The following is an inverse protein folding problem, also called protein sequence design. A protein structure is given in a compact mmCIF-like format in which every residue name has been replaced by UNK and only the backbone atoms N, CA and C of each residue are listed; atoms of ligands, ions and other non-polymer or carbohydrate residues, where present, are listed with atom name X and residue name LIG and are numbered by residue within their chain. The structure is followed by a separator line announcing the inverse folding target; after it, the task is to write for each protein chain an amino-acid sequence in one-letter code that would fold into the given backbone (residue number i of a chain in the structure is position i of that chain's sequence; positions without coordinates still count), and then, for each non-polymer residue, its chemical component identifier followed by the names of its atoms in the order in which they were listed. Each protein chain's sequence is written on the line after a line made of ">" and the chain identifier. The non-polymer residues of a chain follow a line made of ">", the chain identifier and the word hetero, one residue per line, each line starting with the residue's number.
data_IF_900089787811
#
_entry.id   IF_900089787811
#
_cell.length_a   1.000
_cell.length_b   1.000
_cell.length_c   1.000
_cell.angle_alpha   90.00
_cell.angle_beta   90.00
_cell.angle_gamma   90.00
#
_symmetry.space_group_name_H-M   'P 1'
#
loop_
_entity.id
_entity.type
_entity.pdbx_description
1 polymer ?
#
# COMPACT_ATOMS: atom_id res chain seq x y z
N UNK A 1 -57.73 19.94 41.73
CA UNK A 1 -56.44 20.20 42.38
C UNK A 1 -55.63 20.14 41.25
N UNK A 2 -55.03 20.59 40.92
CA UNK A 2 -54.12 20.65 39.37
C UNK A 2 -52.33 20.55 39.86
N UNK A 3 -52.00 19.56 39.70
CA UNK A 3 -50.40 19.58 39.60
C UNK A 3 -49.96 19.44 37.90
N UNK A 4 -48.90 21.10 37.71
CA UNK A 4 -48.93 20.93 36.25
C UNK A 4 -46.87 20.28 36.61
N UNK A 5 -46.48 19.20 36.23
CA UNK A 5 -45.14 19.18 36.36
C UNK A 5 -44.74 19.48 34.50
N UNK A 6 -43.73 20.64 34.96
CA UNK A 6 -42.94 21.47 33.54
C UNK A 6 -42.02 20.31 33.67
N UNK A 7 -41.82 19.48 32.60
CA UNK A 7 -40.30 18.98 31.76
C UNK A 7 -40.04 20.28 30.93
N UNK A 8 -38.82 21.03 30.94
CA UNK A 8 -38.15 21.55 30.70
C UNK A 8 -37.34 21.27 29.27
N UNK A 9 -37.63 22.42 28.26
CA UNK A 9 -37.24 22.11 26.92
C UNK A 9 -35.37 21.75 26.71
N UNK A 10 -34.53 22.28 28.03
CA UNK A 10 -33.46 21.95 28.23
C UNK A 10 -32.95 20.12 27.68
N UNK A 11 -34.16 19.25 27.73
CA UNK A 11 -34.24 17.90 27.90
C UNK A 11 -34.12 16.96 26.68
N UNK A 12 -34.79 17.79 25.92
CA UNK A 12 -35.07 17.10 24.84
C UNK A 12 -33.72 17.68 23.25
N UNK A 13 -32.94 18.83 23.91
CA UNK A 13 -31.76 19.22 23.06
C UNK A 13 -30.81 18.06 22.86
N UNK A 14 -30.56 17.49 24.29
CA UNK A 14 -28.97 16.81 24.89
C UNK A 14 -29.14 16.22 23.77
N UNK A 15 -30.23 15.62 23.24
CA UNK A 15 -30.66 14.22 22.39
C UNK A 15 -30.47 13.96 21.11
N UNK A 16 -30.37 15.44 20.48
CA UNK A 16 -30.54 15.78 19.23
C UNK A 16 -28.88 15.76 18.70
N UNK A 17 -27.89 16.39 19.49
CA UNK A 17 -26.51 17.24 19.36
C UNK A 17 -25.60 15.97 19.46
N UNK A 18 -25.75 14.48 20.16
CA UNK A 18 -24.92 13.87 19.97
C UNK A 18 -25.13 12.37 18.62
N UNK A 19 -24.13 12.86 18.16
CA UNK A 19 -23.47 11.54 17.06
C UNK A 19 -24.07 10.09 17.61
N UNK A 20 -24.80 9.28 16.56
CA UNK A 20 -25.22 7.83 17.62
C UNK A 20 -23.98 7.12 17.40
N UNK A 21 -22.91 7.08 17.41
CA UNK A 21 -21.40 6.82 17.36
C UNK A 21 -20.64 6.52 18.54
N UNK A 22 -21.47 8.11 19.45
CA UNK A 22 -20.92 7.54 20.84
C UNK A 22 -21.66 6.25 21.53
N UNK A 23 -22.77 6.15 21.60
CA UNK A 23 -23.22 4.96 22.24
C UNK A 23 -22.56 3.67 21.90
N UNK A 24 -21.97 3.57 21.01
CA UNK A 24 -20.98 2.32 20.60
C UNK A 24 -20.06 1.72 21.77
N UNK A 25 -19.47 2.41 22.19
CA UNK A 25 -17.89 2.80 23.25
C UNK A 25 -18.61 2.02 24.72
N UNK A 26 -19.71 1.23 24.74
CA UNK A 26 -19.90 0.29 25.59
C UNK A 26 -19.71 -1.23 25.76
N UNK A 27 -17.81 -1.05 26.41
CA UNK A 27 -17.48 -2.43 26.22
C UNK A 27 -18.02 -3.87 26.40
N UNK A 28 -18.76 -4.37 25.36
CA UNK A 28 -18.70 -5.87 25.62
C UNK A 28 -17.23 -6.70 25.76
N UNK A 29 -17.35 -7.75 26.80
CA UNK A 29 -15.52 -8.46 26.72
C UNK A 29 -16.18 -9.70 25.96
N UNK A 30 -15.10 -9.77 24.60
CA UNK A 30 -15.43 -10.22 23.43
C UNK A 30 -15.44 -9.51 21.78
N UNK A 31 -14.38 -8.23 21.84
CA UNK A 31 -13.79 -8.18 20.25
C UNK A 31 -13.05 -9.02 19.93
N UNK A 32 -13.62 -10.34 19.60
CA UNK A 32 -12.70 -10.72 18.58
C UNK A 32 -12.61 -10.03 17.51
N UNK A 33 -11.47 -8.75 17.50
CA UNK A 33 -11.31 -8.20 16.04
C UNK A 33 -11.27 -9.27 14.70
N UNK A 34 -12.69 -9.48 13.76
CA UNK A 34 -12.26 -10.50 12.68
C UNK A 34 -10.84 -9.60 12.04
N UNK A 35 -10.17 -10.91 11.53
CA UNK A 35 -9.09 -10.61 11.08
C UNK A 35 -9.10 -10.47 9.24
N UNK A 36 -9.70 -9.27 9.63
CA UNK A 36 -9.63 -8.51 8.13
C UNK A 36 -8.87 -9.06 7.29
N UNK A 37 -7.20 -9.46 6.89
CA UNK A 37 -6.42 -9.82 6.46
C UNK A 37 -6.63 -10.54 5.29
N UNK A 38 -7.41 -11.52 5.25
CA UNK A 38 -7.91 -11.77 4.03
C UNK A 38 -9.44 -11.45 3.67
N UNK A 39 -9.87 -10.64 3.60
CA UNK A 39 -10.87 -10.27 3.22
C UNK A 39 -10.77 -8.84 2.24
N UNK A 40 -9.83 -8.10 2.30
CA UNK A 40 -9.41 -7.15 1.33
C UNK A 40 -8.14 -7.24 0.46
N UNK A 41 -8.37 -7.03 -0.88
CA UNK A 41 -7.34 -7.19 -1.72
C UNK A 41 -7.14 -5.94 -2.44
N UNK A 42 -5.89 -6.34 -2.97
CA UNK A 42 -5.65 -4.61 -3.64
C UNK A 42 -6.03 -4.98 -5.31
N UNK A 43 -7.03 -4.32 -5.40
CA UNK A 43 -7.80 -4.23 -7.10
C UNK A 43 -6.48 -3.60 -8.01
N UNK A 44 -6.76 -2.44 -7.66
CA UNK A 44 -6.04 -1.67 -8.61
C UNK A 44 -5.20 -0.03 -7.96
N UNK A 45 -4.20 0.27 -8.22
CA UNK A 45 -3.54 1.32 -7.91
C UNK A 45 -3.93 2.73 -8.73
N UNK A 46 -4.09 3.64 -8.72
CA UNK A 46 -4.26 4.59 -9.41
C UNK A 46 -2.89 5.89 -8.56
N UNK A 47 -2.49 6.46 -9.12
CA UNK A 47 -1.01 6.88 -9.45
C UNK A 47 0.47 6.38 -9.39
N UNK A 48 1.23 7.60 -9.49
CA UNK A 48 2.60 6.65 -9.47
C UNK A 48 3.48 7.59 -8.66
N UNK A 49 4.16 6.84 -8.01
CA UNK A 49 5.08 7.40 -6.63
C UNK A 49 6.70 7.73 -7.49
N UNK A 50 6.67 8.21 -8.68
CA UNK A 50 8.11 8.94 -9.20
C UNK A 50 7.70 10.27 -9.42
N UNK A 51 9.80 10.20 -8.93
CA UNK A 51 10.69 11.89 -9.15
C UNK A 51 11.60 11.81 -10.11
N UNK A 52 11.46 10.60 -10.84
CA UNK A 52 12.72 11.07 -11.75
C UNK A 52 12.70 9.37 -12.68
N UNK A 53 13.67 9.64 -13.86
CA UNK A 53 13.59 8.53 -14.74
C UNK A 53 14.25 7.03 -14.04
N UNK A 54 15.07 6.77 -12.92
CA UNK A 54 15.09 5.60 -12.36
C UNK A 54 14.08 5.06 -11.51
N UNK A 55 13.08 5.31 -11.68
CA UNK A 55 11.56 4.88 -10.96
C UNK A 55 10.84 4.05 -12.14
N UNK A 56 10.89 3.81 -13.49
CA UNK A 56 10.12 3.70 -14.22
C UNK A 56 11.21 2.77 -14.90
N UNK A 57 10.58 1.50 -15.19
CA UNK A 57 11.39 0.11 -15.91
C UNK A 57 10.05 -0.23 -16.81
N UNK A 58 10.48 -0.15 -17.85
CA UNK A 58 9.78 -1.30 -19.04
C UNK A 58 10.36 -1.94 -19.81
N UNK A 59 9.87 -3.52 -19.71
CA UNK A 59 10.74 -4.93 -20.16
C UNK A 59 10.46 -5.08 -21.72
N UNK A 60 10.98 -4.64 -22.40
CA UNK A 60 11.26 -4.38 -24.34
C UNK A 60 10.59 -5.42 -24.57
N UNK A 61 10.68 -6.89 -24.37
CA UNK A 61 10.55 -8.07 -24.92
C UNK A 61 8.43 -8.11 -24.85
N UNK A 62 7.91 -7.66 -23.97
CA UNK A 62 6.96 -8.29 -23.36
C UNK A 62 6.22 -6.70 -23.42
N UNK A 63 6.54 -5.53 -23.02
CA UNK A 63 5.68 -4.32 -22.93
C UNK A 63 4.86 -4.03 -21.75
N UNK A 64 5.71 -5.25 -20.78
CA UNK A 64 5.35 -5.11 -19.17
C UNK A 64 6.11 -3.45 -18.55
N UNK A 65 5.28 -2.77 -18.18
CA UNK A 65 5.64 -1.48 -17.58
C UNK A 65 5.76 -1.54 -15.56
N UNK A 66 7.03 -1.37 -14.97
CA UNK A 66 6.82 -1.52 -13.97
C UNK A 66 7.15 -0.07 -13.17
N UNK A 67 6.38 0.47 -12.17
CA UNK A 67 6.53 1.53 -11.23
C UNK A 67 6.16 1.57 -10.10
N UNK A 68 6.68 2.22 -9.47
CA UNK A 68 6.40 2.49 -8.00
C UNK A 68 5.32 3.31 -7.28
N UNK A 69 4.72 2.85 -6.57
CA UNK A 69 3.51 3.37 -5.66
C UNK A 69 3.34 3.11 -4.10
N UNK A 70 4.27 4.28 -3.61
CA UNK A 70 4.52 4.03 -2.07
C UNK A 70 5.91 3.27 -1.93
N UNK A 71 4.90 2.20 -1.55
CA UNK A 71 6.16 0.73 -1.07
C UNK A 71 5.80 -0.48 -1.94
N UNK A 72 4.74 -0.22 -2.97
CA UNK A 72 4.09 -0.99 -3.78
C UNK A 72 4.71 -1.12 -4.87
N UNK A 73 5.13 -2.21 -5.69
CA UNK A 73 5.16 -2.01 -7.25
C UNK A 73 4.29 -2.32 -7.98
N UNK A 74 3.81 -1.86 -8.67
CA UNK A 74 2.82 -2.13 -10.12
C UNK A 74 3.59 -2.21 -11.19
N UNK A 75 3.38 -3.22 -11.92
CA UNK A 75 3.88 -4.47 -13.02
C UNK A 75 2.55 -4.09 -13.74
N UNK A 76 2.36 -3.51 -14.68
CA UNK A 76 1.21 -2.50 -15.52
C UNK A 76 1.45 -3.42 -16.94
N UNK A 77 0.19 -4.19 -17.15
CA UNK A 77 0.36 -4.33 -18.87
C UNK A 77 -0.15 -3.82 -19.76
N UNK A 78 -0.22 -2.43 -20.54
CA UNK A 78 -0.94 -1.58 -21.12
C UNK A 78 -1.51 -2.45 -22.37
N UNK A 79 -1.29 -3.13 -22.98
CA UNK A 79 -2.32 -4.38 -23.86
C UNK A 79 -3.58 -4.80 -23.38
N UNK A 80 -3.24 -5.24 -22.37
CA UNK A 80 -4.32 -6.18 -21.66
C UNK A 80 -5.12 -5.05 -20.34
N UNK A 81 -4.84 -4.31 -20.04
CA UNK A 81 -5.04 -3.05 -19.21
C UNK A 81 -5.08 -3.77 -17.60
N UNK A 82 -3.94 -4.95 -17.25
CA UNK A 82 -4.04 -5.55 -16.37
C UNK A 82 -2.86 -5.14 -15.30
N UNK A 83 -3.27 -5.37 -14.02
CA UNK A 83 -2.21 -4.60 -12.93
C UNK A 83 -2.20 -5.66 -12.11
N UNK A 84 -0.58 -6.23 -12.05
CA UNK A 84 -0.45 -6.72 -10.78
C UNK A 84 0.27 -6.18 -10.03
N UNK A 85 0.66 -6.77 -8.27
CA UNK A 85 1.13 -5.96 -7.88
C UNK A 85 2.06 -6.76 -6.64
N UNK A 86 3.45 -6.44 -6.50
CA UNK A 86 4.41 -6.67 -5.63
C UNK A 86 4.84 -5.94 -4.42
N UNK A 87 4.29 -6.63 -3.29
CA UNK A 87 4.37 -6.16 -2.12
C UNK A 87 5.35 -6.18 -1.27
N UNK A 88 6.28 -4.66 -1.37
CA UNK A 88 7.29 -4.93 -0.33
C UNK A 88 7.66 -5.25 0.94
N UNK A 89 8.13 -6.37 1.87
CA UNK A 89 7.83 -6.63 3.12
C UNK A 89 8.18 -5.92 4.11
N UNK A 90 9.04 -4.94 3.77
CA UNK A 90 9.76 -3.93 4.33
C UNK A 90 8.93 -2.17 4.17
N UNK A 91 7.81 -2.28 4.20
CA UNK A 91 7.27 -1.27 3.81
C UNK A 91 7.69 -0.37 3.17
N UNK A 92 9.05 0.07 2.92
CA UNK A 92 9.89 1.26 2.80
C UNK A 92 9.64 1.65 1.29
N UNK A 93 9.67 3.17 1.28
CA UNK A 93 9.31 3.57 -0.21
C UNK A 93 10.48 3.02 -1.06
N UNK A 94 9.41 2.42 -2.64
CA UNK A 94 10.73 2.41 -3.74
C UNK A 94 11.20 3.43 -4.58
N UNK A 95 12.61 3.48 -4.53
CA UNK A 95 12.71 5.20 -5.33
C UNK A 95 13.53 4.41 -6.53
N UNK A 96 14.21 3.44 -6.81
CA UNK A 96 14.86 3.07 -8.00
C UNK A 96 14.35 1.30 -8.14
N UNK A 97 13.43 0.83 -9.43
CA UNK A 97 13.91 -0.03 -9.93
C UNK A 97 14.08 -0.06 -11.63
N UNK A 98 14.90 -1.59 -12.12
CA UNK A 98 14.71 -1.87 -13.44
C UNK A 98 14.75 -3.28 -13.70
N UNK A 99 14.11 -3.46 -14.94
CA UNK A 99 14.27 -5.19 -15.48
C UNK A 99 15.52 -5.59 -15.85
N UNK A 100 15.43 -6.97 -15.71
CA UNK A 100 16.59 -7.44 -16.56
C UNK A 100 16.67 -7.53 -17.69
N UNK A 101 17.18 -7.70 -19.00
CA UNK A 101 17.25 -7.70 -20.01
C UNK A 101 16.66 -9.01 -21.11
N UNK A 102 16.11 -9.91 -20.08
CA UNK A 102 15.38 -11.13 -20.55
C UNK A 102 14.10 -11.06 -19.56
N UNK A 103 14.03 -9.87 -19.33
CA UNK A 103 12.70 -9.31 -18.39
C UNK A 103 11.97 -10.61 -17.18
N UNK A 104 12.82 -11.27 -16.66
CA UNK A 104 12.25 -12.35 -16.04
C UNK A 104 12.63 -11.58 -14.82
N UNK A 105 13.19 -10.85 -14.23
CA UNK A 105 13.64 -10.72 -12.96
C UNK A 105 13.59 -8.91 -12.66
N UNK A 106 13.06 -8.17 -12.17
CA UNK A 106 12.79 -7.19 -11.81
C UNK A 106 13.85 -6.37 -10.19
N UNK A 107 14.31 -5.56 -10.13
CA UNK A 107 15.96 -5.16 -9.11
C UNK A 107 14.74 -4.03 -8.33
N UNK A 108 14.61 -3.99 -7.24
CA UNK A 108 13.96 -2.63 -6.71
C UNK A 108 14.93 -2.28 -5.43
N UNK A 109 15.13 -0.84 -5.34
CA UNK A 109 15.95 -0.09 -4.66
C UNK A 109 14.73 0.45 -3.58
N UNK A 110 15.18 0.32 -2.23
CA UNK A 110 14.47 1.53 -1.00
C UNK A 110 15.06 2.66 -0.81
N UNK A 111 14.27 3.60 -0.44
CA UNK A 111 14.29 4.80 0.90
C UNK A 111 14.78 4.29 1.93
N UNK A 112 15.33 5.25 2.59
CA UNK A 112 15.45 5.49 4.39
C UNK A 112 17.24 4.86 4.60
N UNK A 113 16.63 4.57 5.92
CA UNK A 113 17.85 3.56 6.66
C UNK A 113 18.16 2.39 6.40
N UNK A 114 19.45 1.65 6.40
CA UNK A 114 19.24 0.31 6.00
C UNK A 114 18.26 -0.04 5.38
N UNK A 115 18.68 0.13 3.97
CA UNK A 115 17.47 0.38 2.71
C UNK A 115 18.08 -1.38 2.33
N UNK A 116 17.35 -2.22 1.49
CA UNK A 116 17.63 -3.12 1.00
C UNK A 116 17.29 -3.02 -0.45
N UNK A 117 18.43 -3.34 -1.64
CA UNK A 117 18.55 -3.71 -2.67
C UNK A 117 17.69 -5.22 -2.97
N UNK A 118 16.11 -5.43 -3.33
CA UNK A 118 15.60 -6.39 -4.19
C UNK A 118 15.58 -6.98 -5.05
N UNK A 119 15.53 -8.51 -5.37
CA UNK A 119 15.23 -8.81 -6.77
C UNK A 119 14.49 -10.04 -6.85
N UNK A 120 13.12 -9.93 -7.19
CA UNK A 120 11.81 -10.15 -7.75
C UNK A 120 11.90 -11.02 -9.18
N UNK A 121 11.26 -12.35 -9.02
CA UNK A 121 10.79 -13.06 -10.04
C UNK A 121 9.55 -12.40 -10.34
N UNK A 122 9.40 -11.99 -12.12
CA UNK A 122 8.02 -11.14 -12.64
C UNK A 122 7.27 -12.09 -12.53
N UNK A 123 6.96 -13.43 -12.73
CA UNK A 123 6.32 -14.70 -13.49
C UNK A 123 5.88 -14.88 -12.13
N UNK A 124 6.79 -15.09 -10.88
CA UNK A 124 5.98 -15.50 -9.51
C UNK A 124 5.41 -14.73 -8.76
N UNK A 125 6.01 -13.38 -9.01
CA UNK A 125 6.21 -12.34 -7.84
C UNK A 125 6.56 -12.21 -6.67
N UNK A 126 7.88 -13.61 -6.34
CA UNK A 126 8.38 -13.80 -5.12
C UNK A 126 9.30 -13.27 -4.84
N UNK A 127 10.16 -13.02 -4.41
CA UNK A 127 11.14 -12.40 -3.43
C UNK A 127 12.26 -13.63 -4.18
N UNK A 128 13.37 -13.27 -4.56
CA UNK A 128 14.42 -14.54 -5.22
C UNK A 128 15.86 -14.42 -4.21
N UNK A 129 15.70 -12.54 -3.84
CA UNK A 129 17.36 -12.14 -3.28
C UNK A 129 16.95 -10.58 -2.45
N UNK A 130 17.72 -11.13 -1.80
CA UNK A 130 17.80 -9.66 -1.11
C UNK A 130 19.45 -9.35 -0.59
N UNK A 131 19.82 -7.75 -1.00
CA UNK A 131 21.09 -7.54 -0.53
C UNK A 131 21.09 -5.75 0.31
N UNK A 132 21.34 -6.04 1.49
CA UNK A 132 21.04 -5.18 2.68
C UNK A 132 22.80 -4.67 3.30
N UNK A 133 23.73 -3.82 2.10
CA UNK A 133 24.92 -3.60 2.18
C UNK A 133 24.61 -1.69 2.14
N UNK A 134 23.72 -1.38 1.69
CA UNK A 134 23.71 0.16 1.79
C UNK A 134 23.61 0.46 3.47
N UNK A 135 23.85 1.74 3.28
CA UNK A 135 23.63 2.26 4.52
C UNK A 135 22.27 3.32 4.70
N UNK A 136 21.99 3.96 3.46
CA UNK A 136 20.73 4.97 3.51
C UNK A 136 20.21 4.86 1.36
N UNK A 137 19.58 5.56 1.22
CA UNK A 137 19.13 5.34 0.35
C UNK A 137 19.11 4.67 -0.75
N UNK A 138 19.20 3.81 -1.85
CA UNK A 138 18.98 3.21 -2.89
C UNK A 138 19.03 4.28 -3.93
N UNK A 139 20.26 4.89 -4.66
CA UNK A 139 19.63 5.81 -5.64
C UNK A 139 19.59 5.37 -6.63
N UNK A 140 20.22 4.41 -7.78
CA UNK A 140 19.88 3.70 -8.46
C UNK A 140 20.31 2.26 -8.63
N UNK A 141 19.21 1.70 -9.67
CA UNK A 141 19.70 -0.32 -9.43
C UNK A 141 19.97 0.25 -11.61
N UNK A 142 20.54 -1.13 -12.37
CA UNK A 142 20.21 -1.08 -12.99
C UNK A 142 20.65 -2.91 -13.18
N UNK A 143 20.63 -3.37 -14.42
CA UNK A 143 20.91 -4.80 -14.59
C UNK A 143 21.75 -4.48 -16.26
N UNK A 144 23.27 -5.43 -15.93
CA UNK A 144 24.03 -5.50 -17.39
C UNK A 144 23.28 -6.11 -18.25
#
# INVERSE_FOLDING_TARGET
>A
MMSVEGSTITSRIKNLLRSPSIKLRRSKPGNKREDIGNKVTLEKVLGITVSGGRGLACDPRTGLVAYPAGCVVVLFNPRKNKQHHILNSSRKTITALAFSPDGKYLVTGESGHMPAVRVWDVAERTQVAELQEHKYGVACVAFS
#
